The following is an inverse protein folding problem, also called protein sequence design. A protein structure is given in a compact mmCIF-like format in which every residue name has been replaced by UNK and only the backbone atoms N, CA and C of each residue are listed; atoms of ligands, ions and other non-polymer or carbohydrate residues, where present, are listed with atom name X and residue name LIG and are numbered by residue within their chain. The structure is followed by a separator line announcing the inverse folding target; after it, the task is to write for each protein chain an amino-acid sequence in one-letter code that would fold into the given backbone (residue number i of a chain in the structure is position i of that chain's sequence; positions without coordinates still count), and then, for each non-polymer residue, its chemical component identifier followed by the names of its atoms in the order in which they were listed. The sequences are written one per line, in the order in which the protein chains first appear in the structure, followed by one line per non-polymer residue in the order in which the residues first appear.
data_IF_814921866846
#
_entry.id   IF_814921866846
#
_cell.length_a   1.000
_cell.length_b   1.000
_cell.length_c   1.000
_cell.angle_alpha   90.00
_cell.angle_beta   90.00
_cell.angle_gamma   90.00
#
_symmetry.space_group_name_H-M   'P 1'
#
loop_
_entity.id
_entity.type
_entity.pdbx_description
1 polymer ?
#
# COMPACT_ATOMS: atom_id res chain seq x y z
N UNK A 1 28.56 22.94 -8.46
CA UNK A 1 27.21 22.79 -8.66
C UNK A 1 26.31 22.86 -7.99
N UNK A 2 25.16 23.62 -7.68
CA UNK A 2 23.87 23.62 -6.56
C UNK A 2 22.80 22.65 -7.50
N UNK A 3 22.28 21.67 -6.23
CA UNK A 3 20.93 21.38 -6.83
C UNK A 3 20.26 21.15 -5.46
N UNK A 4 19.09 21.11 -5.70
CA UNK A 4 17.34 20.65 -4.68
C UNK A 4 17.24 19.11 -5.11
N UNK A 5 16.76 18.84 -3.90
CA UNK A 5 16.29 17.27 -4.49
C UNK A 5 14.85 17.42 -3.54
N UNK A 6 13.91 16.80 -3.63
CA UNK A 6 12.82 16.33 -2.98
C UNK A 6 12.44 15.04 -3.55
N UNK A 7 12.33 13.92 -2.50
CA UNK A 7 11.26 13.25 -2.95
C UNK A 7 9.90 12.42 -1.83
N UNK A 8 8.79 13.39 -2.38
CA UNK A 8 8.08 12.87 -1.71
C UNK A 8 7.53 11.68 -1.32
N UNK A 9 7.70 10.57 -2.00
CA UNK A 9 6.99 9.43 -1.73
C UNK A 9 7.36 8.86 -0.16
N UNK A 10 6.53 8.73 0.75
CA UNK A 10 6.81 8.15 1.68
C UNK A 10 7.00 6.52 1.44
N UNK A 11 7.86 6.24 2.35
CA UNK A 11 8.58 5.12 2.14
C UNK A 11 8.34 4.04 3.20
N UNK A 12 7.71 2.96 3.48
CA UNK A 12 7.57 2.15 4.76
C UNK A 12 8.52 1.17 5.07
N UNK A 13 9.25 0.90 5.41
CA UNK A 13 10.40 -0.34 4.81
C UNK A 13 10.24 -0.79 6.56
N UNK A 14 10.76 -2.47 5.97
CA UNK A 14 10.72 -3.49 7.08
C UNK A 14 9.87 -4.50 6.72
N UNK A 15 10.01 -5.76 7.32
CA UNK A 15 8.68 -6.49 7.67
C UNK A 15 7.31 -5.78 8.68
N UNK A 16 6.52 -6.31 8.09
CA UNK A 16 5.05 -5.77 8.30
C UNK A 16 4.23 -4.32 8.43
N UNK A 17 5.03 -3.70 7.21
CA UNK A 17 4.75 -2.70 6.83
C UNK A 17 3.40 -2.72 6.07
N UNK A 18 3.23 -3.15 5.54
CA UNK A 18 1.83 -3.29 4.86
C UNK A 18 0.80 -2.61 5.29
N UNK A 19 1.00 -3.45 6.98
CA UNK A 19 -0.15 -2.54 7.88
C UNK A 19 -0.16 -1.22 7.88
N UNK A 20 0.35 -0.42 7.43
CA UNK A 20 0.74 0.97 7.22
C UNK A 20 -0.49 1.55 6.56
N UNK A 21 -0.63 0.77 5.35
CA UNK A 21 -1.59 1.09 4.27
C UNK A 21 -2.95 1.43 5.21
N UNK A 22 -3.65 1.14 5.92
CA UNK A 22 -4.83 1.31 7.31
C UNK A 22 -5.16 2.92 7.07
N UNK A 23 -3.52 3.30 7.24
CA UNK A 23 -3.47 5.11 7.87
C UNK A 23 -2.68 5.86 6.70
N UNK A 24 -2.17 5.14 5.42
CA UNK A 24 -1.45 6.22 4.34
C UNK A 24 -3.07 6.29 3.37
N UNK A 25 -4.17 5.59 3.34
CA UNK A 25 -5.04 5.61 2.68
C UNK A 25 -6.57 6.35 3.30
N UNK A 26 -6.73 7.03 3.11
CA UNK A 26 -8.07 8.28 3.33
C UNK A 26 -9.39 7.32 3.09
N UNK A 27 -9.86 6.75 4.12
CA UNK A 27 -11.17 5.91 4.29
C UNK A 27 -12.22 6.59 3.75
N UNK A 28 -12.34 8.21 3.09
CA UNK A 28 -13.52 8.50 2.91
C UNK A 28 -13.03 8.00 0.85
N UNK A 29 -12.27 7.74 0.38
CA UNK A 29 -12.00 7.29 -0.78
C UNK A 29 -12.01 6.10 -1.00
N UNK A 30 -12.61 5.62 -2.31
CA UNK A 30 -12.82 4.34 -2.99
C UNK A 30 -11.70 4.08 -3.58
N UNK A 31 -10.87 3.07 -3.36
CA UNK A 31 -9.92 2.38 -3.37
C UNK A 31 -9.83 1.23 -4.83
N UNK A 32 -8.89 0.72 -5.90
CA UNK A 32 -8.77 -0.10 -6.41
C UNK A 32 -7.41 -0.73 -6.73
N UNK A 33 -7.94 -2.07 -6.43
CA UNK A 33 -6.46 -2.62 -6.19
C UNK A 33 -5.87 -3.24 -7.36
N UNK A 34 -5.01 -2.55 -8.02
CA UNK A 34 -4.39 -3.19 -9.59
C UNK A 34 -3.15 -4.06 -9.30
N UNK A 35 -3.03 -5.45 -10.07
CA UNK A 35 -2.30 -6.32 -9.48
C UNK A 35 -1.94 -7.10 -11.23
N UNK A 36 -0.83 -7.81 -11.39
CA UNK A 36 -0.66 -8.52 -12.53
C UNK A 36 -0.92 -10.02 -12.57
N UNK A 37 -0.29 -10.92 -12.91
CA UNK A 37 -0.50 -12.15 -12.88
C UNK A 37 -1.29 -13.19 -11.62
N UNK A 38 -0.97 -12.84 -10.26
CA UNK A 38 -2.04 -13.37 -9.41
C UNK A 38 -1.26 -13.88 -8.40
N UNK A 39 0.13 -13.44 -8.69
CA UNK A 39 0.93 -14.54 -7.67
C UNK A 39 1.23 -14.03 -6.20
N UNK A 40 0.53 -12.64 -6.20
CA UNK A 40 0.25 -11.86 -4.66
C UNK A 40 -0.42 -12.67 -3.94
N UNK A 41 -1.34 -13.83 -4.58
CA UNK A 41 -2.61 -14.46 -3.93
C UNK A 41 -2.05 -15.70 -3.44
N UNK A 42 -0.96 -16.35 -4.10
CA UNK A 42 -0.36 -17.60 -3.69
C UNK A 42 0.73 -17.27 -2.96
N UNK A 43 0.80 -16.12 -2.53
CA UNK A 43 2.15 -15.82 -1.00
C UNK A 43 1.86 -15.03 -0.41
N UNK A 44 0.38 -14.87 -0.63
CA UNK A 44 -0.43 -14.55 1.02
C UNK A 44 -0.12 -12.67 0.99
N UNK A 45 0.45 -11.96 -0.16
CA UNK A 45 0.42 -10.56 -0.06
C UNK A 45 -0.86 -9.99 -0.46
N UNK A 46 -1.79 -10.74 -1.29
CA UNK A 46 -2.98 -10.20 -1.58
C UNK A 46 -4.27 -9.88 -0.04
N UNK A 47 -3.99 -11.09 0.72
CA UNK A 47 -4.70 -11.31 2.11
C UNK A 47 -4.42 -10.19 2.74
N UNK A 48 -2.57 -10.00 2.72
CA UNK A 48 -2.45 -9.31 3.94
C UNK A 48 -2.58 -7.28 3.79
N UNK A 49 -2.70 -7.03 2.24
CA UNK A 49 -3.00 -5.78 1.53
C UNK A 49 -5.33 -5.49 1.89
N UNK A 50 -6.24 -6.87 1.43
CA UNK A 50 -7.22 -6.53 2.13
C UNK A 50 -7.54 -6.46 3.28
N UNK A 51 -6.47 -7.68 4.48
CA UNK A 51 -6.42 -6.86 5.64
C UNK A 51 -6.57 -5.91 5.97
N UNK A 52 -5.82 -4.95 5.46
CA UNK A 52 -5.18 -3.59 5.79
C UNK A 52 -6.37 -2.54 4.85
N UNK A 53 -7.04 -3.10 4.55
CA UNK A 53 -8.15 -2.38 3.86
C UNK A 53 -9.16 -2.44 3.96
N UNK A 54 -9.55 -3.05 5.59
CA UNK A 54 -10.93 -3.78 5.72
C UNK A 54 -11.64 -2.60 6.08
N UNK A 55 -11.04 -1.59 6.33
CA UNK A 55 -12.21 -0.61 6.93
C UNK A 55 -12.69 0.72 5.61
N UNK A 56 -11.77 0.33 4.56
CA UNK A 56 -11.67 1.27 3.39
C UNK A 56 -12.96 0.67 2.32
N UNK A 57 -13.73 1.35 1.54
CA UNK A 57 -14.38 0.89 0.17
C UNK A 57 -13.48 0.70 -0.56
N UNK A 58 -12.89 -0.59 -1.40
CA UNK A 58 -12.38 -0.73 -2.37
C UNK A 58 -12.76 -2.13 -3.09
#
# INVERSE_FOLDING_TARGET
MQFTYVNPTVIHFGQGQINAISQAVDTSKKVLVIYGGGSIKSNGVYDQVVASLKDHAW
#
